data_IF_195183295551
#
_entry.id   IF_195183295551
#
_cell.length_a   1.000
_cell.length_b   1.000
_cell.length_c   1.000
_cell.angle_alpha   90.00
_cell.angle_beta   90.00
_cell.angle_gamma   90.00
#
_symmetry.space_group_name_H-M   'P 1'
#
loop_
_entity.id
_entity.type
_entity.pdbx_description
1 polymer ?
#
# COMPACT_ATOMS: atom_id res chain seq x y z
N UNK A 1 -28.89 27.92 61.60
CA UNK A 1 -28.83 26.90 60.65
C UNK A 1 -28.75 26.60 58.99
N UNK A 2 -29.29 27.06 58.57
CA UNK A 2 -29.87 27.25 56.87
C UNK A 2 -28.44 28.47 56.19
N UNK A 3 -27.88 29.40 56.47
CA UNK A 3 -27.17 30.20 56.25
C UNK A 3 -25.99 29.76 55.60
N UNK A 4 -25.44 28.42 57.12
CA UNK A 4 -24.36 28.08 56.91
C UNK A 4 -24.24 26.69 56.05
N UNK A 5 -25.26 26.24 55.77
CA UNK A 5 -25.48 25.64 54.77
C UNK A 5 -25.51 25.79 53.20
N UNK A 6 -25.69 26.63 53.18
CA UNK A 6 -25.90 27.64 51.93
C UNK A 6 -24.23 28.28 51.37
N UNK A 7 -23.22 28.76 52.53
CA UNK A 7 -22.46 29.03 52.43
C UNK A 7 -21.12 27.76 51.96
N UNK A 8 -21.39 26.62 52.91
CA UNK A 8 -20.80 25.31 52.26
C UNK A 8 -20.84 24.97 51.23
N UNK A 9 -22.19 25.10 50.32
CA UNK A 9 -22.65 24.21 49.52
C UNK A 9 -21.91 25.37 48.25
N UNK A 10 -22.37 26.71 48.65
CA UNK A 10 -21.55 27.43 47.27
C UNK A 10 -19.68 27.11 47.15
N UNK A 11 -19.54 27.25 48.31
CA UNK A 11 -17.69 26.84 48.82
C UNK A 11 -17.33 25.31 47.83
N UNK A 12 -18.41 24.07 48.19
CA UNK A 12 -18.33 22.76 47.15
C UNK A 12 -18.19 22.89 45.95
N UNK A 13 -18.78 24.11 45.40
CA UNK A 13 -19.26 24.40 44.46
C UNK A 13 -18.21 25.32 43.19
N UNK A 14 -17.71 25.93 43.95
CA UNK A 14 -16.20 26.90 43.53
C UNK A 14 -15.01 25.60 43.51
N UNK A 15 -14.48 24.71 44.29
CA UNK A 15 -13.72 23.85 44.47
C UNK A 15 -14.10 22.94 43.27
N UNK A 16 -15.17 22.45 42.94
CA UNK A 16 -15.91 21.34 41.75
C UNK A 16 -15.24 22.32 40.41
N UNK A 17 -15.35 23.39 40.46
CA UNK A 17 -15.24 24.48 39.22
C UNK A 17 -13.71 24.40 38.96
N UNK A 18 -12.85 24.39 40.03
CA UNK A 18 -10.95 24.65 39.94
C UNK A 18 -10.51 23.49 39.76
N UNK A 19 -11.29 22.08 39.68
CA UNK A 19 -10.99 20.72 39.31
C UNK A 19 -11.41 20.23 38.13
N UNK A 20 -12.15 21.40 37.22
CA UNK A 20 -12.18 20.87 35.99
C UNK A 20 -11.93 21.36 34.65
N UNK A 21 -10.42 22.43 35.00
CA UNK A 21 -9.78 23.33 34.53
C UNK A 21 -8.22 22.33 34.10
N UNK A 22 -8.51 20.72 32.84
CA UNK A 22 -7.85 20.35 32.63
C UNK A 22 -7.27 20.47 31.59
N UNK A 23 -6.18 21.54 31.17
CA UNK A 23 -6.06 22.14 29.95
C UNK A 23 -4.55 21.17 29.68
N UNK A 24 -5.03 20.49 28.25
CA UNK A 24 -3.59 19.47 27.43
C UNK A 24 -2.90 20.45 26.97
N UNK A 25 -1.89 20.85 26.86
CA UNK A 25 -1.05 22.08 26.56
C UNK A 25 -1.13 21.32 24.78
N UNK A 26 -1.75 22.52 24.08
CA UNK A 26 -1.49 21.88 22.58
C UNK A 26 0.09 21.76 21.94
N UNK A 27 1.18 22.13 22.60
CA UNK A 27 2.10 21.83 22.17
C UNK A 27 2.70 20.66 22.20
N UNK A 28 2.05 19.58 22.87
CA UNK A 28 1.96 17.69 22.63
C UNK A 28 1.50 17.33 21.93
N UNK A 29 0.10 17.71 21.01
CA UNK A 29 -0.28 17.14 20.17
C UNK A 29 0.03 17.37 18.36
N UNK A 30 0.77 18.23 18.44
CA UNK A 30 1.73 18.89 17.52
C UNK A 30 2.66 17.63 16.82
N UNK A 31 2.18 17.26 15.54
CA UNK A 31 3.40 16.29 14.97
C UNK A 31 4.91 16.70 14.56
N UNK A 32 6.03 16.10 14.76
CA UNK A 32 7.49 16.76 14.42
C UNK A 32 7.88 18.02 15.56
N UNK A 33 7.50 17.66 16.77
CA UNK A 33 8.02 17.94 18.10
C UNK A 33 9.96 18.06 17.32
N UNK A 34 10.53 19.53 17.44
CA UNK A 34 11.93 19.41 17.43
C UNK A 34 12.23 19.57 15.98
N UNK A 35 11.54 19.57 14.59
CA UNK A 35 11.71 19.16 13.21
C UNK A 35 13.00 20.52 13.01
N UNK A 36 13.17 21.39 13.94
CA UNK A 36 13.45 22.61 13.63
C UNK A 36 14.88 22.55 13.41
N UNK A 37 15.39 21.35 15.16
CA UNK A 37 16.71 21.26 15.16
C UNK A 37 17.10 20.39 14.28
N UNK A 38 16.17 19.45 13.39
CA UNK A 38 16.98 18.26 12.81
C UNK A 38 17.39 19.07 11.13
N UNK A 39 16.90 19.62 11.17
CA UNK A 39 17.21 21.30 9.91
C UNK A 39 18.00 21.17 9.95
N UNK A 40 19.23 21.58 10.46
CA UNK A 40 20.25 22.03 10.78
C UNK A 40 21.39 21.27 10.32
N UNK A 41 21.55 19.71 10.18
CA UNK A 41 22.21 19.18 9.33
C UNK A 41 21.70 18.22 8.38
N UNK A 42 22.00 17.99 7.32
CA UNK A 42 21.54 17.37 5.54
C UNK A 42 21.90 16.07 6.36
N UNK A 43 20.08 15.49 6.45
CA UNK A 43 20.23 13.97 6.90
C UNK A 43 20.60 13.66 5.54
N UNK A 44 21.29 12.44 5.12
CA UNK A 44 21.66 11.34 3.93
C UNK A 44 20.55 10.79 4.36
N UNK A 45 19.04 10.77 3.43
CA UNK A 45 18.51 9.58 3.46
C UNK A 45 19.06 8.03 3.13
N UNK A 46 19.56 7.36 4.21
CA UNK A 46 20.40 6.35 4.10
C UNK A 46 20.58 4.79 3.58
N UNK A 47 19.07 4.85 3.34
CA UNK A 47 18.78 3.35 2.11
C UNK A 47 17.30 4.24 1.71
N UNK A 48 16.99 3.95 0.16
CA UNK A 48 15.75 3.47 -0.71
C UNK A 48 15.29 2.09 0.03
N UNK A 49 14.29 1.78 1.08
CA UNK A 49 14.38 0.51 1.21
C UNK A 49 13.32 -0.16 -0.02
N UNK A 50 13.24 -0.90 -0.60
CA UNK A 50 12.78 -1.62 -1.83
C UNK A 50 12.01 -3.06 -1.63
N UNK A 51 10.83 -2.90 -1.55
CA UNK A 51 10.04 -4.03 -0.91
C UNK A 51 10.16 -4.99 -1.79
N UNK A 52 10.78 -6.24 -0.95
CA UNK A 52 10.68 -7.63 -1.95
C UNK A 52 9.60 -8.26 -1.55
N UNK A 53 9.43 -9.12 -2.83
CA UNK A 53 8.25 -10.08 -2.44
C UNK A 53 8.21 -11.13 -1.45
N UNK A 54 7.20 -11.39 -1.21
CA UNK A 54 7.22 -12.96 0.16
C UNK A 54 6.10 -14.10 -0.57
N UNK A 55 6.01 -14.94 -0.23
CA UNK A 55 4.95 -16.20 -0.36
C UNK A 55 3.54 -15.40 -0.28
N UNK A 56 2.66 -16.22 -0.94
CA UNK A 56 1.07 -15.35 -0.45
C UNK A 56 1.25 -13.47 -1.16
N UNK A 57 1.85 -13.25 -1.98
CA UNK A 57 1.74 -12.29 -2.34
C UNK A 57 0.72 -12.06 -3.41
N UNK A 58 0.40 -11.14 -3.96
CA UNK A 58 -0.27 -11.19 -5.28
C UNK A 58 0.21 -9.49 -5.85
N UNK A 59 0.64 -10.12 -6.78
CA UNK A 59 1.38 -9.32 -7.82
C UNK A 59 0.27 -8.70 -9.05
N UNK A 60 0.70 -7.80 -9.35
CA UNK A 60 0.02 -7.61 -11.03
C UNK A 60 0.81 -7.77 -12.14
N UNK A 61 0.84 -8.27 -13.15
CA UNK A 61 1.90 -8.00 -14.34
C UNK A 61 0.93 -7.86 -15.21
N UNK A 62 1.77 -6.30 -15.92
CA UNK A 62 1.24 -5.97 -16.82
C UNK A 62 2.61 -5.50 -18.20
N UNK A 63 2.13 -6.53 -19.33
CA UNK A 63 2.95 -7.05 -20.54
C UNK A 63 2.48 -5.94 -21.73
N UNK A 64 3.24 -4.83 -21.97
CA UNK A 64 2.86 -4.22 -23.20
C UNK A 64 4.47 -4.20 -24.57
N UNK A 65 3.90 -4.09 -25.45
CA UNK A 65 4.68 -3.94 -26.64
C UNK A 65 5.15 -3.01 -27.75
N UNK A 66 5.77 -2.44 -27.99
CA UNK A 66 5.68 -1.54 -29.70
C UNK A 66 5.15 -2.04 -30.61
N UNK A 67 4.85 -3.22 -30.32
CA UNK A 67 4.53 -4.52 -31.92
C UNK A 67 3.27 -4.04 -32.01
N UNK A 68 2.47 -3.85 -33.08
CA UNK A 68 1.30 -3.58 -33.27
C UNK A 68 0.72 -5.19 -33.58
N UNK A 69 0.96 -6.26 -33.21
CA UNK A 69 0.25 -7.22 -33.49
C UNK A 69 -0.18 -7.69 -32.29
N UNK A 70 -1.50 -7.58 -32.16
CA UNK A 70 -2.51 -7.87 -31.17
C UNK A 70 -2.68 -9.33 -30.36
N UNK A 71 -2.26 -10.32 -31.51
CA UNK A 71 -2.45 -11.82 -31.05
C UNK A 71 -1.39 -12.25 -30.07
N UNK A 72 -0.52 -11.73 -30.14
CA UNK A 72 1.03 -12.07 -29.38
C UNK A 72 0.52 -11.49 -27.85
N UNK A 73 -0.21 -10.91 -27.48
CA UNK A 73 -0.95 -10.47 -26.21
C UNK A 73 -1.77 -10.96 -25.65
N UNK A 74 -2.74 -11.62 -26.94
CA UNK A 74 -3.62 -12.50 -26.79
C UNK A 74 -3.32 -13.59 -25.82
N UNK A 75 -2.63 -14.67 -26.04
CA UNK A 75 -1.28 -15.34 -25.40
C UNK A 75 -1.49 -15.27 -23.94
N UNK A 76 -1.23 -13.97 -23.63
CA UNK A 76 -1.54 -13.77 -21.97
C UNK A 76 -2.85 -13.08 -21.83
N UNK A 77 -3.82 -13.09 -22.53
CA UNK A 77 -4.89 -12.81 -22.14
C UNK A 77 -5.60 -14.16 -21.97
N UNK A 78 -5.27 -15.17 -22.92
CA UNK A 78 -6.54 -16.76 -22.30
C UNK A 78 -6.04 -17.28 -21.52
N UNK A 79 -5.48 -17.12 -20.64
CA UNK A 79 -5.58 -17.78 -19.03
C UNK A 79 -6.07 -17.03 -18.04
N UNK A 80 -6.59 -16.03 -17.72
CA UNK A 80 -7.08 -15.51 -17.18
C UNK A 80 -8.88 -16.09 -16.59
N UNK A 81 -9.09 -16.23 -17.52
CA UNK A 81 -10.62 -16.73 -17.75
C UNK A 81 -10.70 -18.42 -16.78
N UNK A 82 -9.42 -18.61 -16.45
CA UNK A 82 -9.42 -20.35 -15.72
C UNK A 82 -9.06 -20.23 -14.50
N UNK A 83 -8.70 -18.86 -13.86
CA UNK A 83 -7.50 -18.99 -12.46
C UNK A 83 -8.60 -17.83 -11.54
N UNK A 84 -10.02 -17.41 -12.08
CA UNK A 84 -10.46 -16.89 -11.36
C UNK A 84 -11.58 -17.44 -10.13
N UNK A 85 -10.85 -17.47 -8.70
CA UNK A 85 -10.89 -18.15 -7.89
C UNK A 85 -11.31 -16.95 -7.18
N UNK A 86 -12.17 -15.93 -7.12
CA UNK A 86 -12.75 -14.85 -6.45
C UNK A 86 -12.67 -13.10 -6.77
N UNK A 87 -14.17 -12.94 -7.11
CA UNK A 87 -14.73 -12.04 -6.94
C UNK A 87 -14.21 -10.64 -7.90
N UNK A 88 -15.20 -10.00 -8.78
CA UNK A 88 -15.56 -9.06 -9.23
C UNK A 88 -14.55 -8.58 -10.32
N UNK A 89 -14.05 -9.35 -11.39
CA UNK A 89 -13.66 -8.89 -12.72
C UNK A 89 -15.18 -8.24 -13.53
N UNK A 90 -15.50 -7.34 -13.13
CA UNK A 90 -16.53 -6.11 -13.63
C UNK A 90 -15.85 -5.55 -15.12
N UNK A 91 -15.47 -6.39 -16.34
CA UNK A 91 -14.39 -6.35 -17.36
C UNK A 91 -15.86 -5.30 -18.11
N UNK A 92 -15.26 -4.09 -18.00
CA UNK A 92 -16.36 -3.10 -18.44
C UNK A 92 -15.29 -2.62 -19.85
N UNK A 93 -15.82 -2.96 -20.79
CA UNK A 93 -15.30 -2.69 -22.48
C UNK A 93 -15.41 -1.49 -22.67
N UNK A 94 -14.45 -0.86 -22.26
CA UNK A 94 -14.73 0.81 -23.16
C UNK A 94 -13.15 1.13 -23.73
N UNK A 95 -13.03 1.18 -24.94
CA UNK A 95 -12.30 1.79 -25.74
C UNK A 95 -10.92 2.26 -25.43
N UNK A 96 -10.08 1.96 -26.21
CA UNK A 96 -8.81 2.28 -25.92
C UNK A 96 -7.63 1.95 -25.48
N UNK A 97 -6.58 0.99 -25.35
CA UNK A 97 -4.82 0.32 -24.86
C UNK A 97 -5.30 -0.99 -24.77
N UNK A 98 -5.09 -2.03 -25.35
CA UNK A 98 -4.68 -3.20 -25.04
C UNK A 98 -4.08 -3.55 -23.81
N UNK A 99 -4.22 -3.25 -22.42
CA UNK A 99 -3.01 -3.41 -21.60
C UNK A 99 -3.63 -4.36 -20.57
N UNK A 100 -2.85 -5.74 -21.09
CA UNK A 100 -3.92 -7.08 -19.88
C UNK A 100 -2.83 -6.56 -19.08
N UNK A 101 -3.45 -6.35 -17.74
CA UNK A 101 -3.21 -6.19 -16.45
C UNK A 101 -3.67 -7.70 -15.38
N UNK A 102 -2.50 -8.51 -15.50
CA UNK A 102 -3.21 -9.98 -14.75
C UNK A 102 -2.38 -10.38 -12.82
N UNK A 103 -3.45 -10.17 -12.10
CA UNK A 103 -3.06 -10.57 -10.88
C UNK A 103 -2.63 -11.40 -10.60
N UNK A 104 -1.52 -11.94 -9.83
CA UNK A 104 -0.70 -13.44 -9.72
C UNK A 104 -0.36 -13.68 -8.00
N UNK A 105 -0.64 -14.73 -7.87
CA UNK A 105 -0.53 -14.95 -6.88
C UNK A 105 1.01 -15.60 -6.77
N UNK A 106 1.95 -15.17 -5.71
CA UNK A 106 3.13 -16.21 -5.11
C UNK A 106 3.15 -17.21 -4.48
N UNK A 107 3.55 -18.33 -4.98
CA UNK A 107 3.13 -19.42 -4.53
C UNK A 107 3.95 -19.72 -3.41
N UNK A 108 3.76 -20.84 -2.50
CA UNK A 108 4.65 -21.12 -0.68
C UNK A 108 6.18 -21.59 -1.21
N UNK A 109 6.34 -22.11 -2.75
CA UNK A 109 7.56 -22.31 -3.23
C UNK A 109 8.57 -20.87 -3.44
N UNK A 110 8.00 -19.88 -3.40
CA UNK A 110 8.29 -18.80 -4.01
C UNK A 110 8.35 -18.30 -5.92
N UNK A 111 7.40 -19.06 -6.35
CA UNK A 111 7.29 -19.10 -7.95
C UNK A 111 5.79 -18.54 -7.94
N UNK A 112 6.02 -17.25 -9.22
CA UNK A 112 4.90 -17.27 -9.58
C UNK A 112 4.74 -17.76 -11.55
N UNK A 113 3.24 -18.50 -11.43
CA UNK A 113 3.21 -19.00 -12.45
C UNK A 113 2.83 -18.68 -13.73
N UNK A 114 3.60 -18.18 -15.24
CA UNK A 114 2.84 -17.33 -16.06
C UNK A 114 2.49 -18.01 -17.27
N UNK A 115 1.46 -17.72 -18.31
CA UNK A 115 0.85 -18.29 -19.61
C UNK A 115 1.99 -18.09 -20.19
N UNK A 116 2.09 -18.67 -21.29
CA UNK A 116 3.64 -19.73 -22.14
C UNK A 116 4.97 -19.19 -21.85
N UNK A 117 5.02 -18.57 -20.48
CA UNK A 117 6.40 -18.56 -19.79
C UNK A 117 6.90 -19.22 -18.97
N UNK A 118 5.89 -20.15 -18.38
CA UNK A 118 5.98 -21.29 -16.84
C UNK A 118 6.27 -20.68 -15.91
N UNK A 119 7.03 -21.10 -14.82
CA UNK A 119 7.10 -20.97 -13.59
C UNK A 119 8.80 -20.30 -13.67
N UNK A 120 8.20 -18.84 -13.07
CA UNK A 120 9.46 -17.85 -12.66
C UNK A 120 9.41 -17.79 -11.02
N UNK A 121 11.15 -17.61 -10.69
CA UNK A 121 10.84 -17.33 -9.55
C UNK A 121 11.08 -15.80 -8.41
N UNK A 122 10.46 -15.83 -8.05
CA UNK A 122 10.07 -13.86 -7.37
C UNK A 122 10.31 -14.02 -5.82
N UNK A 123 10.59 -15.08 -5.38
CA UNK A 123 11.04 -14.64 -3.63
C UNK A 123 12.12 -13.80 -3.15
N UNK A 124 11.79 -13.11 -2.47
CA UNK A 124 12.74 -12.11 -1.77
C UNK A 124 13.28 -11.31 -3.10
N UNK A 125 12.96 -11.30 -3.99
CA UNK A 125 13.12 -10.01 -5.48
C UNK A 125 12.06 -8.86 -5.24
N UNK A 126 12.72 -7.85 -5.75
CA UNK A 126 11.83 -6.31 -5.91
C UNK A 126 11.09 -6.75 -7.26
N UNK A 127 10.08 -5.43 -7.29
CA UNK A 127 8.95 -5.65 -8.70
C UNK A 127 10.01 -5.45 -10.08
N UNK A 128 11.22 -4.52 -9.67
CA UNK A 128 11.91 -4.29 -11.05
C UNK A 128 12.48 -5.50 -11.27
N UNK A 129 13.06 -6.25 -10.04
CA UNK A 129 14.15 -7.60 -10.53
C UNK A 129 13.28 -8.36 -11.10
N UNK A 130 12.26 -9.05 -10.65
CA UNK A 130 10.77 -9.63 -11.15
C UNK A 130 10.58 -9.44 -12.70
N UNK A 131 10.33 -8.20 -13.06
CA UNK A 131 10.05 -7.70 -14.69
C UNK A 131 11.12 -7.81 -15.46
N UNK A 132 12.37 -7.34 -15.18
CA UNK A 132 13.63 -8.08 -15.96
C UNK A 132 13.55 -9.84 -16.03
N UNK A 133 13.66 -10.37 -15.13
CA UNK A 133 13.67 -11.10 -15.44
C UNK A 133 12.01 -11.89 -16.10
N UNK A 134 11.07 -11.46 -16.56
CA UNK A 134 10.35 -11.87 -16.83
C UNK A 134 10.64 -11.32 -18.61
N UNK A 135 10.83 -10.11 -18.41
CA UNK A 135 11.75 -9.79 -20.26
C UNK A 135 12.45 -10.22 -20.47
N UNK A 136 13.33 -10.60 -19.92
CA UNK A 136 14.88 -11.46 -20.38
C UNK A 136 13.72 -13.16 -20.80
N UNK A 137 13.16 -13.97 -19.94
CA UNK A 137 12.35 -14.80 -20.50
C UNK A 137 11.45 -14.84 -21.39
N UNK A 138 10.86 -13.74 -21.92
CA UNK A 138 9.72 -13.47 -23.02
C UNK A 138 10.82 -13.16 -24.51
N UNK A 139 12.47 -13.00 -24.00
CA UNK A 139 13.03 -12.19 -24.77
C UNK A 139 13.58 -14.06 -25.74
N UNK A 140 14.11 -14.69 -24.57
CA UNK A 140 14.74 -15.78 -25.06
C UNK A 140 13.87 -17.08 -25.28
N UNK A 141 12.47 -16.39 -25.39
CA UNK A 141 11.49 -17.59 -25.64
C UNK A 141 11.14 -17.07 -26.98
N UNK A 142 11.63 -15.93 -27.97
CA UNK A 142 11.10 -15.51 -28.66
C UNK A 142 9.52 -15.03 -29.07
N UNK A 143 8.99 -14.96 -28.15
CA UNK A 143 7.69 -14.95 -28.10
C UNK A 143 7.24 -12.83 -28.40
N UNK A 144 7.68 -12.48 -27.80
CA UNK A 144 7.76 -11.03 -28.16
C UNK A 144 8.86 -10.46 -28.40
N UNK A 145 9.78 -9.32 -30.02
CA UNK A 145 11.13 -8.91 -29.69
C UNK A 145 11.39 -7.93 -28.14
N UNK A 146 10.02 -6.64 -28.43
CA UNK A 146 10.10 -5.48 -27.68
C UNK A 146 9.21 -5.59 -26.27
N UNK A 147 9.34 -6.82 -26.08
CA UNK A 147 8.46 -6.61 -24.29
C UNK A 147 9.00 -5.29 -22.97
N UNK A 148 8.19 -4.86 -22.89
CA UNK A 148 7.63 -4.00 -21.74
C UNK A 148 7.21 -4.76 -20.44
N UNK A 149 7.62 -4.99 -19.14
CA UNK A 149 7.07 -5.58 -18.33
C UNK A 149 7.11 -4.21 -17.56
N UNK A 150 5.69 -4.78 -16.39
CA UNK A 150 5.68 -3.65 -15.39
C UNK A 150 4.40 -4.38 -14.57
N UNK A 151 5.45 -4.57 -13.04
CA UNK A 151 5.13 -5.47 -12.25
C UNK A 151 4.67 -4.61 -11.10
N UNK A 152 3.80 -4.82 -10.30
CA UNK A 152 3.49 -4.12 -8.79
C UNK A 152 2.68 -5.06 -7.55
N UNK A 153 2.91 -4.75 -6.52
CA UNK A 153 2.46 -5.61 -5.37
C UNK A 153 0.87 -4.89 -5.15
N UNK A 154 -0.22 -5.92 -5.53
CA UNK A 154 -1.49 -5.65 -5.17
C UNK A 154 -1.99 -5.56 -3.80
N UNK A 155 -1.50 -6.23 -2.98
CA UNK A 155 -2.04 -6.61 -1.21
C UNK A 155 -1.37 -5.91 -0.66
N UNK A 156 -0.23 -4.80 -0.54
CA UNK A 156 0.41 -4.05 0.46
C UNK A 156 -0.76 -3.14 1.10
N UNK A 157 -0.76 -3.74 2.41
CA UNK A 157 -1.41 -3.10 3.76
C UNK A 157 -0.85 -3.16 4.62
N UNK A 158 -1.39 -1.77 5.55
CA UNK A 158 -1.24 -1.64 7.22
C UNK A 158 -2.39 -1.26 7.39
N UNK A 159 -2.27 -2.13 8.86
CA UNK A 159 -3.40 -2.48 9.80
C UNK A 159 -2.52 -1.13 10.83
N UNK A 160 -3.81 -0.20 11.29
CA UNK A 160 -3.37 0.87 12.41
C UNK A 160 -4.65 0.07 13.45
N UNK A 161 -3.89 0.50 14.42
CA UNK A 161 -4.39 -0.06 15.70
C UNK A 161 -4.23 1.51 16.74
N UNK A 162 -4.69 1.32 17.81
CA UNK A 162 -4.87 2.44 19.45
C UNK A 162 -5.77 3.39 18.97
N UNK A 163 -5.04 4.58 19.47
CA UNK A 163 -5.67 5.99 19.77
C UNK A 163 -5.54 6.95 18.60
N UNK A 164 -6.22 6.16 16.93
CA UNK A 164 -6.81 7.15 16.14
C UNK A 164 -8.48 6.85 15.71
N UNK A 165 -8.73 8.13 14.99
CA UNK A 165 -10.63 7.73 15.31
C UNK A 165 -11.37 6.99 14.42
N UNK A 166 -10.38 5.91 13.70
CA UNK A 166 -10.77 5.19 12.56
C UNK A 166 -10.29 4.03 12.47
N UNK A 167 -9.65 3.40 13.81
CA UNK A 167 -8.62 1.81 13.49
C UNK A 167 -9.20 1.18 12.32
N UNK A 168 -8.44 1.14 11.16
CA UNK A 168 -8.96 0.19 10.22
C UNK A 168 -7.21 0.05 9.45
N UNK A 169 -8.05 -1.21 8.61
CA UNK A 169 -6.66 -1.78 7.41
C UNK A 169 -6.99 -0.74 6.09
N UNK A 170 -5.40 -0.19 5.70
CA UNK A 170 -4.80 0.77 4.58
C UNK A 170 -4.66 0.19 3.80
N UNK A 171 -5.40 0.12 2.49
CA UNK A 171 -4.35 -0.41 1.51
C UNK A 171 -3.55 0.65 0.68
N UNK A 172 -2.40 0.01 0.50
CA UNK A 172 -1.60 1.01 -0.19
C UNK A 172 -1.52 1.37 -1.37
N UNK A 173 -1.79 1.99 -1.83
CA UNK A 173 -1.87 2.32 -3.79
C UNK A 173 -0.56 2.45 -3.75
N UNK A 174 0.64 2.91 -3.58
CA UNK A 174 1.87 3.69 -3.62
C UNK A 174 2.67 2.49 -3.18
N UNK A 175 3.81 2.70 -4.31
CA UNK A 175 5.43 2.02 -3.08
C UNK A 175 5.87 3.21 -2.06
N UNK A 176 5.70 4.17 -2.84
CA UNK A 176 5.71 5.29 -1.47
C UNK A 176 4.47 6.11 -0.37
N UNK A 177 4.27 5.24 0.55
CA UNK A 177 3.21 5.61 1.75
C UNK A 177 3.79 6.37 2.75
N UNK A 178 3.71 7.64 3.61
CA UNK A 178 4.69 7.65 4.41
C UNK A 178 3.38 7.51 5.67
N UNK A 179 3.84 7.42 7.08
CA UNK A 179 2.74 7.09 7.98
C UNK A 179 2.03 8.22 8.23
N UNK A 180 2.30 9.45 7.87
CA UNK A 180 1.20 10.61 8.04
C UNK A 180 0.27 10.25 6.92
N UNK A 181 0.23 9.65 5.58
CA UNK A 181 -0.96 9.57 4.60
C UNK A 181 -1.45 8.65 5.69
N UNK A 182 -1.13 7.53 6.10
CA UNK A 182 -2.32 6.29 6.50
C UNK A 182 -3.23 6.86 7.71
N UNK A 183 -2.02 7.34 8.52
CA UNK A 183 -2.56 8.13 9.79
C UNK A 183 -4.23 9.42 9.48
N UNK A 184 -3.70 10.22 8.32
CA UNK A 184 -4.65 10.69 7.72
C UNK A 184 -5.76 10.07 7.26
N UNK A 185 -5.88 8.95 6.51
CA UNK A 185 -7.02 8.04 6.47
C UNK A 185 -7.54 7.60 7.20
N UNK A 186 -6.75 7.44 8.59
CA UNK A 186 -7.92 6.81 9.73
C UNK A 186 -8.51 8.08 10.52
N UNK A 187 -8.20 9.05 10.22
CA UNK A 187 -8.86 10.32 10.82
C UNK A 187 -8.34 11.29 11.64
N UNK A 188 -6.72 10.67 12.05
CA UNK A 188 -6.12 11.35 12.59
C UNK A 188 -6.27 10.94 14.03
N UNK A 189 -5.25 11.45 14.91
CA UNK A 189 -5.23 11.28 16.64
C UNK A 189 -6.22 11.31 17.58
#
# INVERSE_FOLDING_TARGET
MKKISYIASMALLVVTSIFSSSCVSQKKLVYFQGADTLYQHAQEIAQQYDMKLKPADQILIKITTSSSDPALLEIFARDVTMGSYGHNASATHQGGSLSNSYGYTVTNDGYVNLPAIGKVYVDHMTCEEVAKVIEGRIKELKLINDPEVTVRLMNARVTIIGAVKSPQTVNLSSERNTIIDVLAQCGDL
#
